data_IF_136798925944
#
_entry.id   IF_136798925944
#
_cell.length_a   1.000
_cell.length_b   1.000
_cell.length_c   1.000
_cell.angle_alpha   90.00
_cell.angle_beta   90.00
_cell.angle_gamma   90.00
#
_symmetry.space_group_name_H-M   'P 1'
#
loop_
_entity.id
_entity.type
_entity.pdbx_description
1 polymer ?
#
# COMPACT_ATOMS: atom_id res chain seq x y z
N UNK A 1 -9.39 27.54 -7.16
CA UNK A 1 -10.08 26.48 -6.28
C UNK A 1 -9.94 25.19 -6.67
N UNK A 2 -8.21 24.57 -6.66
CA UNK A 2 -7.80 23.50 -6.82
C UNK A 2 -8.52 22.66 -6.06
N UNK A 3 -9.16 21.33 -6.49
CA UNK A 3 -9.28 19.95 -5.81
C UNK A 3 -8.93 19.62 -4.75
N UNK A 4 -8.85 19.12 -3.98
CA UNK A 4 -8.38 18.34 -2.99
C UNK A 4 -8.73 16.87 -3.35
N UNK A 5 -7.97 15.91 -4.56
CA UNK A 5 -8.03 14.88 -4.95
C UNK A 5 -7.73 14.49 -3.14
N UNK A 6 -7.66 13.03 -2.90
CA UNK A 6 -7.12 12.24 -2.27
C UNK A 6 -5.65 11.99 -2.74
N UNK A 7 -4.80 12.48 -2.94
CA UNK A 7 -3.61 11.63 -3.09
C UNK A 7 -3.08 10.90 -3.14
N UNK A 8 -3.37 9.42 -3.83
CA UNK A 8 -2.87 8.20 -3.18
C UNK A 8 -1.34 8.81 -3.22
N UNK A 9 -0.32 8.33 -2.38
CA UNK A 9 1.04 7.84 -2.07
C UNK A 9 1.87 7.66 -3.55
N UNK A 10 2.52 8.47 -4.15
CA UNK A 10 3.17 7.69 -5.59
C UNK A 10 4.07 6.54 -5.19
N UNK A 11 4.52 6.26 -4.18
CA UNK A 11 5.07 4.97 -3.64
C UNK A 11 4.43 4.66 -2.25
N UNK A 12 4.37 3.31 -2.41
CA UNK A 12 4.20 2.35 -0.90
C UNK A 12 5.74 2.05 -0.18
N UNK A 13 7.11 2.56 -0.70
CA UNK A 13 8.05 2.42 -0.16
C UNK A 13 7.93 3.79 1.04
N UNK A 14 8.31 3.43 2.43
CA UNK A 14 8.53 4.32 3.56
C UNK A 14 6.79 4.69 3.92
N UNK A 15 5.69 3.95 3.65
CA UNK A 15 4.56 3.70 4.66
C UNK A 15 4.52 2.71 5.65
N UNK A 16 4.25 3.30 6.83
CA UNK A 16 4.03 2.06 8.07
C UNK A 16 3.02 1.51 7.74
N UNK A 17 2.68 0.39 8.29
CA UNK A 17 1.70 -0.61 8.80
C UNK A 17 0.20 -0.03 8.04
N UNK A 18 -0.17 0.78 8.85
CA UNK A 18 -1.57 1.75 9.11
C UNK A 18 -1.64 2.31 7.68
N UNK A 19 -0.65 3.20 7.03
CA UNK A 19 -0.76 4.20 6.10
C UNK A 19 -0.86 3.16 4.65
N UNK A 20 0.01 1.74 4.97
CA UNK A 20 -0.68 0.83 3.95
C UNK A 20 -1.74 0.14 3.65
N UNK A 21 -2.74 -0.25 4.97
CA UNK A 21 -3.67 -0.36 5.41
C UNK A 21 -4.92 0.65 4.25
N UNK A 22 -4.35 1.93 4.92
CA UNK A 22 -5.30 3.25 4.63
C UNK A 22 -5.14 3.30 2.97
N UNK A 23 -4.12 3.12 2.12
CA UNK A 23 -3.83 2.99 0.90
C UNK A 23 -4.81 1.69 0.30
N UNK A 24 -5.07 0.58 1.03
CA UNK A 24 -6.16 -0.45 0.54
C UNK A 24 -7.18 -0.09 0.94
N UNK A 25 -7.58 0.52 1.90
CA UNK A 25 -9.00 0.81 1.74
C UNK A 25 -9.55 1.88 1.00
N UNK A 26 -8.50 2.98 0.76
CA UNK A 26 -8.66 4.01 -0.57
C UNK A 26 -9.14 3.27 -2.04
N UNK A 27 -8.31 2.62 -2.04
CA UNK A 27 -8.72 1.97 -3.33
C UNK A 27 -10.08 1.03 -3.36
N UNK A 28 -10.68 0.63 -2.21
CA UNK A 28 -11.99 -0.08 -2.10
C UNK A 28 -11.33 -1.68 -1.43
N UNK A 29 -10.23 -2.20 -1.02
CA UNK A 29 -9.98 -3.45 -0.78
C UNK A 29 -10.77 -3.51 0.56
N UNK A 30 -11.48 -5.06 0.71
CA UNK A 30 -12.74 -5.30 2.04
C UNK A 30 -11.15 -5.41 2.86
N UNK A 31 -11.62 -5.20 4.23
CA UNK A 31 -10.68 -4.64 5.47
C UNK A 31 -10.78 -6.15 5.44
N UNK A 32 -11.13 -7.07 5.94
CA UNK A 32 -10.79 -8.50 6.05
C UNK A 32 -9.55 -8.86 5.18
N UNK A 33 -9.30 -8.64 3.53
CA UNK A 33 -8.23 -8.78 2.81
C UNK A 33 -6.93 -7.89 3.08
N UNK A 34 -7.56 -6.72 4.00
CA UNK A 34 -6.26 -5.54 4.07
C UNK A 34 -5.25 -6.11 4.74
N UNK A 35 -5.65 -7.12 5.71
CA UNK A 35 -4.13 -7.20 6.76
C UNK A 35 -3.58 -8.34 6.34
N UNK A 36 -3.74 -9.07 5.42
CA UNK A 36 -3.42 -9.72 4.64
C UNK A 36 -2.21 -9.07 3.55
N UNK A 37 -3.18 -8.41 2.57
CA UNK A 37 -2.20 -7.93 1.81
C UNK A 37 -0.81 -6.86 2.22
N UNK A 38 -1.26 -6.26 3.66
CA UNK A 38 -0.24 -5.50 3.77
C UNK A 38 1.02 -6.76 4.96
N UNK A 39 0.88 -7.32 5.00
CA UNK A 39 1.68 -8.49 4.92
C UNK A 39 2.14 -9.08 3.93
N UNK A 40 1.88 -9.09 2.91
CA UNK A 40 2.32 -9.58 1.69
C UNK A 40 3.43 -7.96 1.07
N UNK A 41 2.65 -6.91 0.36
CA UNK A 41 3.53 -6.17 0.78
C UNK A 41 4.90 -5.80 1.36
N UNK A 42 4.55 -5.54 2.82
CA UNK A 42 5.76 -5.66 3.95
C UNK A 42 6.52 -6.45 3.49
N UNK A 43 6.49 -8.12 3.05
CA UNK A 43 7.47 -9.27 3.07
C UNK A 43 8.22 -8.54 1.61
N UNK A 44 7.31 -8.04 0.62
CA UNK A 44 7.65 -8.02 -0.64
C UNK A 44 9.00 -6.97 -0.68
N UNK A 45 8.64 -5.29 0.25
CA UNK A 45 9.38 -4.21 0.19
C UNK A 45 10.60 -4.48 1.07
N UNK A 46 10.71 -5.18 2.24
CA UNK A 46 11.71 -4.99 3.67
C UNK A 46 12.28 -6.32 3.72
N UNK A 47 11.26 -7.66 3.18
CA UNK A 47 12.34 -9.18 3.38
C UNK A 47 12.87 -9.45 1.94
N UNK A 48 11.99 -8.98 0.83
CA UNK A 48 12.82 -9.54 -0.91
C UNK A 48 13.50 -8.13 -0.80
N UNK A 49 13.66 -6.63 -0.59
CA UNK A 49 13.85 -5.66 -1.12
C UNK A 49 13.25 -5.50 -2.38
N UNK A 50 12.47 -5.92 -3.15
CA UNK A 50 11.37 -5.75 -4.10
C UNK A 50 11.36 -4.45 -4.39
N UNK A 51 11.23 -3.62 -5.52
CA UNK A 51 11.06 -2.56 -5.52
C UNK A 51 9.65 -1.79 -7.02
N UNK A 52 9.49 -3.75 -7.25
CA UNK A 52 8.80 -3.28 -8.84
C UNK A 52 8.01 -4.71 -8.65
N UNK A 53 6.28 -4.35 -8.70
CA UNK A 53 5.55 -5.42 -8.29
C UNK A 53 5.64 -6.53 -9.54
N UNK A 54 5.64 -6.04 -10.43
CA UNK A 54 5.95 -7.01 -11.98
C UNK A 54 6.77 -7.89 -11.56
N UNK A 55 7.51 -8.01 -10.96
CA UNK A 55 8.78 -8.58 -10.51
C UNK A 55 8.28 -9.85 -9.56
N UNK A 56 7.13 -9.47 -8.38
CA UNK A 56 6.78 -10.69 -7.58
C UNK A 56 5.99 -11.45 -8.01
#
# INVERSE_FOLDING_TARGET
MSSLSPQMPSSLVGLDRTALKQVFADIGIPEKEQNMRVRQIWSWLYVHGVQDIDKM
#
